data_IF_620023902070
#
_entry.id   IF_620023902070
#
_cell.length_a   1.000
_cell.length_b   1.000
_cell.length_c   1.000
_cell.angle_alpha   90.00
_cell.angle_beta   90.00
_cell.angle_gamma   90.00
#
_symmetry.space_group_name_H-M   'P 1'
#
loop_
_entity.id
_entity.type
_entity.pdbx_description
1 polymer ?
#
# COMPACT_ATOMS: atom_id res chain seq x y z
N UNK A 1 -41.42 25.72 -11.76
CA UNK A 1 -42.27 24.73 -11.73
C UNK A 1 -41.37 23.42 -12.52
N UNK A 2 -40.55 23.41 -12.92
CA UNK A 2 -39.78 23.09 -13.04
C UNK A 2 -38.40 22.16 -12.04
N UNK A 3 -38.36 22.58 -11.66
CA UNK A 3 -37.37 22.50 -10.20
C UNK A 3 -38.09 21.63 -8.48
N UNK A 4 -39.67 22.01 -8.91
CA UNK A 4 -40.60 21.70 -7.83
C UNK A 4 -40.58 19.77 -8.25
N UNK A 5 -40.46 19.42 -9.16
CA UNK A 5 -40.31 18.40 -9.86
C UNK A 5 -39.20 17.61 -9.92
N UNK A 6 -38.49 18.26 -9.49
CA UNK A 6 -36.33 17.29 -9.60
C UNK A 6 -36.55 17.35 -8.10
N UNK A 7 -37.07 18.09 -6.62
CA UNK A 7 -37.30 17.61 -5.94
C UNK A 7 -37.68 16.16 -5.04
N UNK A 8 -38.47 16.60 -6.27
CA UNK A 8 -39.47 14.93 -5.48
C UNK A 8 -38.95 13.72 -6.42
N UNK A 9 -38.25 13.95 -7.60
CA UNK A 9 -37.71 12.81 -8.45
C UNK A 9 -37.09 11.68 -7.21
N UNK A 10 -37.66 10.58 -7.12
CA UNK A 10 -37.30 9.48 -6.07
C UNK A 10 -36.82 8.47 -7.05
N UNK A 11 -36.56 8.64 -8.11
CA UNK A 11 -35.55 7.88 -9.39
C UNK A 11 -34.71 7.26 -8.68
N UNK A 12 -34.10 8.73 -7.99
CA UNK A 12 -32.88 8.45 -7.47
C UNK A 12 -33.05 7.36 -5.87
N UNK A 13 -34.11 7.74 -5.28
CA UNK A 13 -34.35 6.71 -3.74
C UNK A 13 -34.72 4.87 -4.25
N UNK A 14 -35.35 5.04 -5.78
CA UNK A 14 -35.82 3.87 -6.13
C UNK A 14 -34.86 2.89 -6.88
N UNK A 15 -33.48 3.86 -7.43
CA UNK A 15 -32.33 3.21 -7.79
C UNK A 15 -31.53 2.56 -6.77
N UNK A 16 -31.41 3.59 -6.08
CA UNK A 16 -31.17 3.29 -5.07
C UNK A 16 -31.16 1.74 -3.90
N UNK A 17 -32.86 2.08 -3.80
CA UNK A 17 -33.87 0.86 -2.82
C UNK A 17 -33.32 -0.09 -3.94
N UNK A 18 -33.52 -0.71 -5.04
CA UNK A 18 -33.59 -1.55 -6.01
C UNK A 18 -32.15 -1.93 -6.05
N UNK A 19 -31.09 -1.17 -6.29
CA UNK A 19 -29.77 -1.90 -6.20
C UNK A 19 -29.07 -2.76 -4.56
N UNK A 20 -30.17 -1.63 -3.22
CA UNK A 20 -29.79 -2.32 -2.16
C UNK A 20 -30.46 -3.58 -1.98
N UNK A 21 -31.35 -4.07 -2.63
CA UNK A 21 -32.19 -5.09 -2.23
C UNK A 21 -32.18 -5.95 -3.24
N UNK A 22 -31.77 -6.24 -4.34
CA UNK A 22 -30.47 -6.83 -5.15
C UNK A 22 -29.56 -7.33 -4.93
N UNK A 23 -28.97 -6.86 -4.20
CA UNK A 23 -27.73 -7.41 -3.73
C UNK A 23 -27.84 -8.23 -2.81
N UNK A 24 -27.31 -9.18 -3.74
CA UNK A 24 -27.52 -11.12 -2.82
C UNK A 24 -26.15 -11.32 -1.71
N UNK A 25 -26.55 -10.75 -0.61
CA UNK A 25 -25.88 -11.41 0.65
C UNK A 25 -25.03 -12.34 0.29
N UNK A 26 -23.59 -12.21 0.16
CA UNK A 26 -22.49 -13.24 0.67
C UNK A 26 -21.69 -12.81 1.65
N UNK A 27 -22.27 -13.92 2.78
CA UNK A 27 -22.06 -13.98 4.09
C UNK A 27 -20.12 -13.91 3.75
N UNK A 28 -19.58 -12.89 3.78
CA UNK A 28 -18.00 -13.14 3.62
C UNK A 28 -16.90 -13.50 4.71
N UNK A 29 -17.00 -14.88 4.98
CA UNK A 29 -17.04 -15.61 5.38
C UNK A 29 -15.00 -15.70 5.57
N UNK A 30 -15.10 -14.54 7.12
CA UNK A 30 -13.67 -14.25 6.91
C UNK A 30 -12.76 -15.79 8.05
N UNK A 31 -12.68 -16.55 7.44
CA UNK A 31 -11.66 -17.46 8.82
C UNK A 31 -10.50 -16.55 9.52
N UNK A 32 -10.63 -16.16 10.84
CA UNK A 32 -9.72 -15.35 11.32
C UNK A 32 -8.25 -16.13 10.85
N UNK A 33 -7.46 -15.95 10.26
CA UNK A 33 -5.93 -16.28 9.84
C UNK A 33 -5.73 -17.24 11.27
N UNK A 34 -5.64 -18.69 11.30
CA UNK A 34 -5.36 -19.26 12.42
C UNK A 34 -4.07 -18.65 13.18
N UNK A 35 -3.72 -19.14 14.20
CA UNK A 35 -2.26 -18.78 14.92
C UNK A 35 -1.10 -19.53 14.54
N UNK A 36 -1.45 -20.65 13.96
CA UNK A 36 -0.92 -21.87 14.11
C UNK A 36 -0.17 -21.87 12.18
N UNK A 37 -1.09 -21.55 11.35
CA UNK A 37 -1.28 -21.10 10.38
C UNK A 37 0.20 -20.15 10.50
N UNK A 38 -0.09 -18.87 10.76
CA UNK A 38 0.68 -17.77 10.85
C UNK A 38 1.82 -18.45 11.33
N UNK A 39 2.39 -19.09 12.43
CA UNK A 39 3.40 -19.36 12.87
C UNK A 39 4.47 -19.74 11.51
N UNK A 40 3.27 -20.97 11.01
CA UNK A 40 4.33 -22.16 10.12
C UNK A 40 4.79 -21.27 8.82
N UNK A 41 3.97 -19.82 8.46
CA UNK A 41 4.28 -19.11 7.17
C UNK A 41 5.05 -17.82 7.80
N UNK A 42 5.43 -17.57 9.11
CA UNK A 42 6.49 -16.65 9.64
C UNK A 42 7.99 -17.40 9.95
N UNK A 43 7.64 -19.06 9.87
CA UNK A 43 8.70 -19.98 10.09
C UNK A 43 9.46 -20.09 8.76
N UNK A 44 8.29 -20.40 8.02
CA UNK A 44 9.00 -20.41 6.20
C UNK A 44 9.67 -19.19 5.86
N UNK A 45 9.01 -17.83 6.09
CA UNK A 45 9.21 -16.49 5.93
C UNK A 45 11.16 -16.14 6.41
N UNK A 46 10.82 -16.57 7.79
CA UNK A 46 12.52 -16.06 8.58
C UNK A 46 13.58 -17.24 7.81
N UNK A 47 13.43 -18.11 7.67
CA UNK A 47 14.36 -19.44 7.17
C UNK A 47 14.40 -18.58 5.39
N UNK A 48 13.84 -17.70 4.96
CA UNK A 48 14.18 -17.37 3.60
C UNK A 48 14.56 -16.05 3.00
N UNK A 49 14.73 -15.31 4.63
CA UNK A 49 14.85 -13.56 4.56
C UNK A 49 16.06 -13.48 5.40
N UNK A 50 17.11 -12.48 5.37
CA UNK A 50 17.91 -12.23 5.92
C UNK A 50 17.42 -11.20 7.88
N UNK A 51 16.17 -10.97 7.50
CA UNK A 51 15.19 -10.61 8.58
C UNK A 51 14.62 -11.48 9.75
N UNK A 52 15.16 -11.38 10.80
CA UNK A 52 14.24 -11.64 11.69
C UNK A 52 12.93 -11.47 12.19
N UNK A 53 12.17 -12.37 11.40
CA UNK A 53 10.94 -12.57 11.68
C UNK A 53 9.82 -13.50 12.35
N UNK A 54 10.69 -13.93 13.79
CA UNK A 54 9.88 -14.80 14.14
C UNK A 54 8.32 -13.73 14.93
N UNK A 55 7.72 -15.26 15.16
CA UNK A 55 6.78 -15.12 16.02
C UNK A 55 6.62 -14.12 17.10
N UNK A 56 5.85 -13.65 17.63
CA UNK A 56 5.57 -12.71 18.72
C UNK A 56 3.82 -12.33 18.75
N UNK A 57 3.23 -12.33 19.85
CA UNK A 57 1.77 -12.12 20.04
C UNK A 57 1.44 -10.59 19.09
N UNK A 58 2.70 -9.45 19.71
CA UNK A 58 2.71 -7.93 18.66
C UNK A 58 2.46 -8.08 17.72
N UNK A 59 3.41 -8.98 16.42
CA UNK A 59 3.19 -9.13 15.26
C UNK A 59 1.86 -9.71 14.70
N UNK A 60 1.90 -10.85 15.70
CA UNK A 60 0.36 -10.96 14.83
C UNK A 60 -0.57 -10.27 15.23
N UNK A 61 -1.03 -9.59 16.23
CA UNK A 61 -1.77 -8.14 16.27
C UNK A 61 -1.92 -7.39 15.39
N UNK A 62 -0.67 -6.83 14.57
CA UNK A 62 -0.70 -6.10 13.56
C UNK A 62 -0.80 -7.07 12.42
N UNK A 63 -0.03 -7.91 12.12
CA UNK A 63 -1.10 -8.91 10.75
C UNK A 63 -2.41 -8.75 10.93
N UNK A 64 -2.63 -9.57 11.54
CA UNK A 64 -4.29 -9.71 11.51
C UNK A 64 -4.93 -8.35 11.63
N UNK A 65 -4.82 -6.99 12.42
CA UNK A 65 -5.01 -5.45 11.85
C UNK A 65 -5.19 -5.43 10.70
N UNK A 66 -3.61 -5.55 9.96
CA UNK A 66 -3.64 -5.33 8.38
C UNK A 66 -4.63 -6.06 7.39
N UNK A 67 -4.32 -7.44 7.45
CA UNK A 67 -5.68 -7.74 6.90
C UNK A 67 -6.99 -7.43 7.09
N UNK A 68 -7.45 -6.92 8.15
CA UNK A 68 -8.78 -7.61 8.70
C UNK A 68 -9.29 -5.51 7.87
N UNK A 69 -8.14 -5.02 8.92
CA UNK A 69 -8.56 -3.21 8.65
C UNK A 69 -8.12 -2.77 7.58
N UNK A 70 -6.81 -3.21 6.38
CA UNK A 70 -6.55 -2.09 5.41
C UNK A 70 -6.02 -3.28 4.39
N UNK A 71 -7.39 -3.79 4.25
CA UNK A 71 -7.37 -5.00 2.54
C UNK A 71 -7.30 -3.75 1.58
N UNK A 72 -7.86 -2.95 1.20
CA UNK A 72 -7.32 -2.19 0.03
C UNK A 72 -6.37 -1.76 -0.43
N UNK A 73 -5.49 -1.39 1.16
CA UNK A 73 -4.47 -1.23 1.26
C UNK A 73 -3.29 -2.06 0.92
N UNK A 74 -3.50 -2.84 1.00
CA UNK A 74 -2.38 -4.26 1.19
C UNK A 74 -2.68 -4.93 -0.31
N UNK A 75 -3.76 -5.14 -1.33
CA UNK A 75 -3.91 -5.24 -2.08
C UNK A 75 -3.10 -4.53 -3.46
N UNK A 76 -3.75 -3.20 -2.93
CA UNK A 76 -2.71 -1.82 -3.88
C UNK A 76 -1.35 -2.06 -3.90
N UNK A 77 -0.90 -2.42 -2.88
CA UNK A 77 0.66 -2.50 -2.36
C UNK A 77 1.30 -4.07 -3.23
N UNK A 78 0.36 -5.35 -3.25
CA UNK A 78 0.75 -5.98 -4.06
C UNK A 78 0.95 -6.12 -5.63
N UNK A 79 0.04 -5.50 -5.76
CA UNK A 79 0.00 -4.66 -7.20
C UNK A 79 1.16 -3.74 -7.80
N UNK A 80 1.21 -2.80 -6.64
CA UNK A 80 2.42 -1.78 -7.11
C UNK A 80 3.44 -2.35 -7.08
N UNK A 81 3.93 -3.61 -6.19
CA UNK A 81 5.18 -4.29 -5.51
C UNK A 81 5.80 -5.20 -6.64
N UNK A 82 4.28 -5.56 -7.71
CA UNK A 82 4.69 -6.56 -8.91
C UNK A 82 5.67 -5.70 -10.44
N UNK A 83 4.96 -3.62 -9.73
CA UNK A 83 5.33 -2.89 -10.93
C UNK A 83 6.81 -2.61 -10.29
N UNK A 84 7.25 -1.58 -9.38
CA UNK A 84 8.27 -1.35 -8.94
C UNK A 84 9.67 -2.17 -8.55
N UNK A 85 8.75 -3.55 -8.07
CA UNK A 85 10.41 -4.43 -7.40
C UNK A 85 11.56 -4.66 -8.28
N UNK A 86 10.99 -5.51 -9.36
CA UNK A 86 11.79 -5.26 -10.34
C UNK A 86 12.97 -4.66 -10.88
N UNK A 87 12.02 -2.93 -10.82
CA UNK A 87 13.05 -2.07 -11.07
C UNK A 87 14.26 -1.71 -10.11
N UNK A 88 13.76 -1.82 -8.72
CA UNK A 88 14.13 -1.98 -7.38
C UNK A 88 15.11 -3.02 -7.35
N UNK A 89 15.01 -4.01 -7.22
CA UNK A 89 16.26 -4.95 -7.53
C UNK A 89 17.12 -5.42 -8.55
N UNK A 90 16.72 -4.32 -9.87
CA UNK A 90 17.93 -4.34 -11.04
C UNK A 90 18.63 -3.57 -10.42
N UNK A 91 18.45 -2.51 -10.03
CA UNK A 91 19.33 -1.47 -9.54
C UNK A 91 20.43 -1.63 -8.26
N UNK A 92 19.55 -2.92 -7.28
CA UNK A 92 19.96 -2.50 -5.82
C UNK A 92 21.02 -4.14 -6.37
N UNK A 93 20.66 -4.48 -7.26
CA UNK A 93 21.81 -6.12 -7.23
C UNK A 93 22.94 -5.19 -8.25
N UNK A 94 22.66 -4.19 -9.28
CA UNK A 94 23.83 -3.93 -9.97
C UNK A 94 24.76 -3.18 -8.95
N UNK A 95 24.39 -2.38 -8.23
CA UNK A 95 25.20 -2.38 -6.99
C UNK A 95 25.74 -3.05 -5.77
N UNK A 96 25.39 -3.76 -5.63
CA UNK A 96 26.24 -5.04 -4.63
C UNK A 96 25.09 -5.06 -3.63
N UNK A 97 23.89 -4.80 -3.26
CA UNK A 97 22.95 -3.64 -2.63
C UNK A 97 22.30 -5.27 -2.03
N UNK A 98 21.00 -5.23 -1.50
CA UNK A 98 20.77 -5.86 -0.63
C UNK A 98 19.32 -5.99 -0.68
N UNK A 99 18.55 -6.88 -1.48
CA UNK A 99 17.49 -6.47 -2.09
C UNK A 99 16.54 -6.25 -1.06
N UNK A 100 16.43 -6.68 -0.23
CA UNK A 100 15.24 -6.24 1.00
C UNK A 100 15.46 -4.77 1.31
N UNK A 101 16.16 -3.62 0.89
CA UNK A 101 15.97 -2.62 0.98
C UNK A 101 14.86 -1.83 0.24
N UNK A 102 14.56 -2.62 -0.71
CA UNK A 102 13.13 -2.26 -1.38
C UNK A 102 12.02 -2.20 -0.69
N UNK A 103 11.71 -2.84 0.75
CA UNK A 103 10.83 -2.30 1.50
C UNK A 103 10.38 -1.43 2.28
N UNK A 104 12.02 -0.71 2.30
CA UNK A 104 11.53 0.81 2.69
C UNK A 104 10.55 1.28 1.92
N UNK A 105 10.35 1.64 1.09
CA UNK A 105 9.81 2.56 0.19
C UNK A 105 8.41 1.95 -0.04
N UNK A 106 8.20 0.54 1.37
CA UNK A 106 6.68 0.52 1.25
C UNK A 106 6.90 0.89 2.74
N UNK A 107 6.95 1.21 3.48
CA UNK A 107 7.29 1.82 4.72
C UNK A 107 6.84 3.50 4.47
N UNK A 108 7.26 3.89 3.76
CA UNK A 108 7.83 5.45 3.45
C UNK A 108 6.82 6.01 3.06
N UNK A 109 6.13 5.06 1.70
CA UNK A 109 5.59 5.94 0.71
C UNK A 109 4.24 5.08 0.38
N UNK A 110 4.26 4.05 0.64
CA UNK A 110 2.71 3.02 0.59
C UNK A 110 3.57 2.52 -1.34
N UNK A 111 4.89 2.90 -1.84
CA UNK A 111 4.90 2.74 -2.89
C UNK A 111 4.36 3.83 -3.86
N UNK A 112 4.18 5.27 -3.41
CA UNK A 112 3.48 6.13 -3.98
C UNK A 112 4.70 7.08 -4.42
N UNK A 113 4.99 7.32 -5.70
CA UNK A 113 5.57 8.40 -6.68
C UNK A 113 5.66 9.38 -5.88
N UNK A 114 4.52 10.04 -5.65
CA UNK A 114 3.59 11.19 -5.33
C UNK A 114 3.99 11.36 -4.09
N UNK A 115 4.11 10.71 -3.19
CA UNK A 115 3.88 11.05 -2.10
C UNK A 115 4.58 12.12 -1.44
N UNK A 116 4.35 12.70 -0.73
CA UNK A 116 4.65 13.80 -0.03
C UNK A 116 4.50 14.25 1.20
N UNK A 117 5.23 14.22 2.40
CA UNK A 117 5.32 14.24 3.47
C UNK A 117 4.83 15.99 4.42
N UNK A 118 4.32 15.54 5.50
CA UNK A 118 4.26 17.08 5.68
C UNK A 118 4.87 18.11 5.81
N UNK A 119 6.78 17.75 6.13
CA UNK A 119 7.96 17.97 6.44
C UNK A 119 8.72 18.04 4.98
N UNK A 120 7.98 17.20 4.00
CA UNK A 120 8.55 17.56 2.16
C UNK A 120 9.59 16.56 2.07
N UNK A 121 9.53 15.65 2.75
CA UNK A 121 10.30 14.14 2.31
C UNK A 121 9.44 13.94 0.83
N UNK A 122 9.75 13.57 -0.40
CA UNK A 122 8.89 13.09 -1.31
C UNK A 122 9.44 12.17 -2.16
N UNK A 123 8.50 11.38 -2.58
CA UNK A 123 8.96 10.42 -3.65
C UNK A 123 8.87 8.93 -2.52
N UNK A 124 9.44 7.92 -4.08
CA UNK A 124 9.43 6.22 -3.38
C UNK A 124 10.29 6.37 -2.06
N UNK A 125 11.04 7.11 -1.95
CA UNK A 125 12.02 6.74 -0.47
C UNK A 125 12.20 7.76 -0.04
N UNK A 126 10.87 8.86 -0.22
CA UNK A 126 10.68 10.06 1.31
C UNK A 126 12.04 11.08 1.07
N UNK A 127 12.70 11.17 0.05
CA UNK A 127 13.75 12.15 0.31
C UNK A 127 14.02 13.20 0.51
N UNK A 128 14.15 13.96 1.49
CA UNK A 128 14.25 15.55 1.96
C UNK A 128 14.81 16.24 0.81
N UNK A 129 14.37 17.74 0.35
CA UNK A 129 14.75 18.19 -0.52
C UNK A 129 16.10 18.78 -0.82
N UNK A 130 17.05 18.81 0.67
CA UNK A 130 18.52 18.87 0.78
C UNK A 130 19.02 17.65 -0.14
N UNK A 131 18.45 16.89 0.79
CA UNK A 131 19.27 15.47 0.60
C UNK A 131 19.17 15.09 -0.80
N UNK A 132 18.34 15.23 -1.60
CA UNK A 132 17.95 15.29 -2.90
C UNK A 132 19.07 15.76 -4.01
N UNK A 133 19.16 17.06 -3.67
CA UNK A 133 19.90 17.85 -3.83
C UNK A 133 21.53 17.34 -3.93
N UNK A 134 21.61 16.63 -2.59
CA UNK A 134 23.17 16.29 -2.38
C UNK A 134 23.54 15.52 -3.57
N UNK A 135 22.64 14.37 -3.42
CA UNK A 135 22.56 13.10 -3.85
C UNK A 135 22.43 12.89 -5.37
N UNK A 136 22.35 14.61 -6.00
CA UNK A 136 22.49 14.96 -7.75
C UNK A 136 20.95 15.37 -8.29
N UNK A 137 20.00 14.47 -7.62
CA UNK A 137 18.36 15.31 -8.24
C UNK A 137 18.54 16.45 -8.52
N UNK A 138 17.66 16.71 -10.00
CA UNK A 138 17.06 17.62 -10.24
C UNK A 138 15.84 17.74 -9.46
N UNK A 139 16.13 19.08 -8.83
CA UNK A 139 14.81 19.38 -8.22
C UNK A 139 14.39 21.00 -8.22
N UNK A 140 13.43 21.10 -8.70
CA UNK A 140 13.24 22.50 -9.77
C UNK A 140 12.06 22.64 -9.59
N UNK A 141 11.04 24.44 -9.95
CA UNK A 141 9.81 24.73 -10.14
C UNK A 141 8.84 23.38 -10.83
N UNK A 142 9.52 22.93 -11.65
CA UNK A 142 9.14 22.20 -13.12
C UNK A 142 9.27 20.52 -12.98
N UNK A 143 10.78 20.59 -12.56
CA UNK A 143 10.75 18.87 -12.33
C UNK A 143 10.98 18.50 -10.79
N UNK A 144 10.70 17.06 -10.58
CA UNK A 144 11.21 17.27 -8.75
C UNK A 144 11.10 15.67 -9.29
N UNK A 145 13.15 15.07 -9.49
CA UNK A 145 13.04 13.77 -10.06
C UNK A 145 13.03 12.77 -8.39
N UNK A 146 12.91 13.30 -7.24
CA UNK A 146 12.50 12.21 -6.31
C UNK A 146 11.15 11.32 -6.36
N UNK A 147 10.38 12.23 -7.21
CA UNK A 147 8.89 11.85 -7.59
C UNK A 147 9.01 10.64 -8.68
N UNK A 148 10.69 10.70 -9.89
CA UNK A 148 10.56 9.59 -10.83
C UNK A 148 10.85 8.05 -10.38
N UNK A 149 10.33 7.29 -10.35
CA UNK A 149 10.62 5.71 -10.13
C UNK A 149 11.68 5.26 -10.52
#
# INVERSE_FOLDING_TARGET
>A
EKWYEDLYNNNLFDTIYKSVTELTFNEIDFPELPTDTLKARLEALNAKTPFNVAYNPSLESVIKFYLKNRRNLIQKLVTLSAFYFPMFEHELDKQNLPLEIKYLAVVESALKPRAKSRVGATGLWQFMFATGKMYGLDVSSYVDERSDP
#
